data_IF_436569771722
#
_entry.id   IF_436569771722
#
_cell.length_a   1.000
_cell.length_b   1.000
_cell.length_c   1.000
_cell.angle_alpha   90.00
_cell.angle_beta   90.00
_cell.angle_gamma   90.00
#
_symmetry.space_group_name_H-M   'P 1'
#
loop_
_entity.id
_entity.type
_entity.pdbx_description
1 polymer ?
#
# COMPACT_ATOMS: atom_id res chain seq x y z
N UNK A 1 -38.93 5.96 -23.16
CA UNK A 1 -38.22 7.33 -23.60
C UNK A 1 -37.91 8.15 -22.37
N UNK A 2 -37.69 8.47 -21.12
CA UNK A 2 -38.12 9.22 -20.09
C UNK A 2 -37.21 8.87 -18.99
N UNK A 3 -37.82 7.12 -18.78
CA UNK A 3 -36.97 6.36 -18.24
C UNK A 3 -35.47 5.68 -18.08
N UNK A 4 -35.48 5.69 -19.54
CA UNK A 4 -34.24 5.39 -20.31
C UNK A 4 -33.07 6.16 -20.08
N UNK A 5 -33.64 7.59 -20.31
CA UNK A 5 -32.51 9.13 -20.06
C UNK A 5 -32.19 9.16 -18.99
N UNK A 6 -32.92 8.18 -17.66
CA UNK A 6 -32.64 9.06 -16.49
C UNK A 6 -31.61 7.74 -16.27
N UNK A 7 -31.90 6.67 -16.64
CA UNK A 7 -30.78 5.07 -16.52
C UNK A 7 -29.20 5.54 -16.73
N UNK A 8 -29.26 6.27 -17.92
CA UNK A 8 -27.93 6.59 -19.12
C UNK A 8 -27.42 7.33 -17.82
N UNK A 9 -28.08 8.41 -17.36
CA UNK A 9 -27.18 9.70 -16.71
C UNK A 9 -26.93 9.27 -15.16
N UNK A 10 -27.37 7.54 -14.85
CA UNK A 10 -26.75 7.47 -13.13
C UNK A 10 -25.77 6.77 -13.76
N UNK A 11 -25.94 6.07 -14.59
CA UNK A 11 -24.58 5.35 -15.27
C UNK A 11 -23.22 5.89 -15.59
N UNK A 12 -22.98 6.96 -16.61
CA UNK A 12 -22.34 8.09 -16.40
C UNK A 12 -21.82 8.41 -14.94
N UNK A 13 -22.36 8.87 -13.93
CA UNK A 13 -22.21 8.93 -12.30
C UNK A 13 -20.91 7.87 -12.21
N UNK A 14 -21.34 6.62 -12.36
CA UNK A 14 -20.72 5.44 -11.95
C UNK A 14 -19.44 5.28 -12.70
N UNK A 15 -19.66 5.93 -14.28
CA UNK A 15 -18.11 5.92 -15.49
C UNK A 15 -16.74 5.84 -14.92
N UNK A 16 -16.23 7.27 -13.74
CA UNK A 16 -15.08 7.48 -13.77
C UNK A 16 -14.46 6.29 -12.22
N UNK A 17 -15.05 5.83 -11.71
CA UNK A 17 -14.67 4.61 -10.74
C UNK A 17 -14.47 3.48 -11.46
N UNK A 18 -15.31 2.91 -12.89
CA UNK A 18 -14.51 2.00 -13.38
C UNK A 18 -13.47 2.37 -14.00
N UNK A 19 -13.63 3.17 -14.44
CA UNK A 19 -11.85 3.48 -15.60
C UNK A 19 -11.01 4.29 -14.41
N UNK A 20 -10.87 4.46 -13.28
CA UNK A 20 -9.80 5.22 -12.36
C UNK A 20 -8.77 3.63 -11.87
N UNK A 21 -8.92 2.48 -12.60
CA UNK A 21 -7.97 1.66 -12.24
C UNK A 21 -6.84 1.65 -12.84
N UNK A 22 -5.75 1.94 -11.37
CA UNK A 22 -4.03 1.97 -11.29
C UNK A 22 -3.71 0.31 -11.41
N UNK A 23 -2.93 0.07 -12.53
CA UNK A 23 -2.57 -1.11 -12.66
C UNK A 23 -0.97 -0.55 -11.50
N UNK A 24 -0.50 -1.51 -10.63
CA UNK A 24 1.00 -1.26 -10.17
C UNK A 24 1.90 -2.68 -10.75
N UNK A 25 2.72 -2.97 -10.27
CA UNK A 25 3.59 -4.14 -10.48
C UNK A 25 3.82 -4.62 -9.17
N UNK A 26 3.21 -5.61 -9.14
CA UNK A 26 3.67 -6.66 -7.50
C UNK A 26 4.50 -7.60 -7.33
N UNK A 27 5.74 -7.91 -6.77
CA UNK A 27 6.01 -9.10 -6.74
C UNK A 27 6.87 -8.67 -5.18
N UNK A 28 7.06 -10.31 -5.12
CA UNK A 28 7.96 -10.78 -3.36
C UNK A 28 9.70 -10.57 -3.43
N UNK A 29 9.84 -10.56 -2.43
CA UNK A 29 10.91 -10.77 -1.56
C UNK A 29 11.02 -11.86 -0.41
N UNK A 30 11.47 -12.83 -0.25
CA UNK A 30 11.66 -13.38 1.16
C UNK A 30 12.22 -12.89 2.22
N UNK A 31 12.98 -11.61 1.89
CA UNK A 31 13.49 -11.12 3.35
C UNK A 31 12.24 -10.45 3.91
N UNK A 32 11.07 -10.05 3.35
CA UNK A 32 10.21 -9.47 3.84
C UNK A 32 8.88 -10.52 5.24
N UNK A 33 9.29 -11.82 4.50
CA UNK A 33 8.60 -12.84 5.42
C UNK A 33 9.43 -13.28 6.42
N UNK A 34 11.14 -13.15 7.00
CA UNK A 34 11.68 -13.11 7.48
C UNK A 34 11.64 -11.86 9.23
N UNK A 35 10.35 -12.34 10.52
CA UNK A 35 10.10 -12.01 11.30
C UNK A 35 11.19 -11.24 12.53
N UNK A 36 12.43 -11.70 11.99
CA UNK A 36 13.60 -11.55 12.56
C UNK A 36 14.40 -10.64 11.96
N UNK A 37 13.90 -10.24 11.13
CA UNK A 37 14.74 -9.17 10.09
C UNK A 37 14.61 -7.66 10.86
N UNK A 38 15.96 -7.22 10.81
CA UNK A 38 16.14 -5.55 11.08
C UNK A 38 15.42 -5.01 10.59
N UNK A 39 14.22 -3.94 11.17
CA UNK A 39 13.92 -2.04 10.62
C UNK A 39 14.77 -1.37 9.76
N UNK A 40 16.46 -1.43 10.70
CA UNK A 40 17.31 -0.42 10.30
C UNK A 40 17.88 -0.99 9.20
N UNK A 41 17.39 -2.38 8.46
CA UNK A 41 17.87 -2.66 7.11
C UNK A 41 16.97 -2.11 5.93
N UNK A 42 15.82 -1.20 6.33
CA UNK A 42 15.44 -0.91 5.16
C UNK A 42 15.05 0.92 5.27
N UNK A 43 14.57 1.25 4.19
CA UNK A 43 14.12 2.67 4.01
C UNK A 43 13.69 3.49 5.52
N UNK A 44 12.32 2.80 5.81
CA UNK A 44 11.25 3.46 6.96
C UNK A 44 12.34 3.10 8.17
N UNK A 45 13.75 2.65 8.46
CA UNK A 45 13.92 2.72 10.02
C UNK A 45 13.98 3.65 10.45
N UNK A 46 14.77 4.70 10.99
CA UNK A 46 14.41 5.96 12.33
C UNK A 46 14.07 6.83 11.45
N UNK A 47 14.42 8.12 11.99
CA UNK A 47 14.08 9.14 11.97
C UNK A 47 12.67 9.85 12.11
N UNK A 48 12.14 10.74 11.83
CA UNK A 48 10.70 11.74 12.05
C UNK A 48 9.94 10.77 11.60
N UNK A 49 9.87 10.01 10.70
CA UNK A 49 9.09 9.38 9.94
C UNK A 49 8.74 7.62 9.71
N UNK A 50 10.35 7.62 10.61
CA UNK A 50 10.98 5.67 10.83
C UNK A 50 10.09 5.11 11.84
N UNK A 51 9.84 3.54 11.28
CA UNK A 51 9.22 2.76 12.00
C UNK A 51 9.58 2.52 13.33
N UNK A 52 10.80 2.55 13.32
CA UNK A 52 12.02 2.47 14.75
C UNK A 52 11.34 3.60 15.99
N UNK A 53 11.56 5.10 15.18
CA UNK A 53 10.99 5.98 16.19
C UNK A 53 9.38 5.66 16.48
N UNK A 54 9.08 4.69 16.24
CA UNK A 54 7.04 4.55 16.51
C UNK A 54 6.95 2.97 17.51
N UNK A 55 8.09 2.89 17.40
CA UNK A 55 8.77 1.45 18.79
C UNK A 55 8.63 0.01 18.25
N UNK A 56 8.65 0.07 17.07
CA UNK A 56 9.10 -1.18 16.31
C UNK A 56 10.42 -1.64 16.13
N UNK A 57 10.99 -3.11 15.86
CA UNK A 57 12.43 -3.35 16.29
C UNK A 57 13.10 -4.33 14.63
N UNK A 58 11.74 -5.27 14.46
CA UNK A 58 11.86 -6.31 13.42
C UNK A 58 10.62 -6.10 12.66
N UNK A 59 10.53 -6.55 11.65
CA UNK A 59 9.56 -6.62 10.88
C UNK A 59 8.53 -7.45 11.11
N UNK A 60 8.90 -8.83 12.33
CA UNK A 60 8.14 -8.90 13.23
C UNK A 60 7.02 -8.51 14.02
N UNK A 61 7.55 -7.51 14.17
CA UNK A 61 7.09 -6.42 15.88
C UNK A 61 5.73 -5.84 14.82
N UNK A 62 5.78 -5.31 13.73
CA UNK A 62 4.67 -4.34 12.71
C UNK A 62 3.49 -5.37 13.00
N UNK A 63 2.29 -4.61 13.09
CA UNK A 63 0.84 -5.00 13.76
C UNK A 63 0.34 -5.67 12.73
N UNK A 64 0.47 -6.06 11.26
CA UNK A 64 0.22 -6.42 10.15
C UNK A 64 1.02 -7.63 9.52
N UNK A 65 2.41 -7.75 10.19
CA UNK A 65 3.12 -8.83 9.80
C UNK A 65 2.29 -10.00 9.29
N UNK A 66 2.56 -10.88 8.27
CA UNK A 66 3.95 -10.95 7.36
C UNK A 66 3.12 -9.81 6.08
N UNK A 67 2.28 -8.91 5.67
CA UNK A 67 1.71 -8.48 5.10
C UNK A 67 2.06 -6.58 5.06
N UNK A 68 4.04 -6.93 4.62
CA UNK A 68 4.68 -5.91 4.33
C UNK A 68 5.50 -6.06 3.58
N UNK A 69 6.10 -4.90 2.71
CA UNK A 69 6.88 -4.55 1.41
C UNK A 69 7.39 -3.78 1.28
N UNK A 70 8.15 -3.50 0.09
CA UNK A 70 8.76 -2.03 -0.49
C UNK A 70 7.67 -1.39 -1.26
N UNK A 71 7.60 0.00 -1.54
CA UNK A 71 6.54 0.43 -2.33
C UNK A 71 7.04 1.56 -3.02
N UNK A 72 6.68 1.74 -4.09
CA UNK A 72 7.35 3.15 -5.20
C UNK A 72 7.22 4.73 -4.22
N UNK A 73 6.02 4.69 -3.16
CA UNK A 73 5.73 5.53 -2.91
C UNK A 73 6.85 6.24 -1.71
N UNK A 74 7.77 5.23 -1.57
CA UNK A 74 8.82 5.33 -0.62
C UNK A 74 10.27 5.76 -1.37
N UNK A 75 10.61 6.73 -1.20
CA UNK A 75 11.53 7.10 -2.10
C UNK A 75 13.41 7.00 -1.38
N UNK A 76 13.28 7.17 0.05
CA UNK A 76 14.01 6.53 0.30
C UNK A 76 13.90 6.51 1.88
N UNK A 77 15.14 6.66 2.60
CA UNK A 77 14.74 7.04 3.93
C UNK A 77 14.99 8.43 4.82
#
# INVERSE_FOLDING_TARGET
>A
MRFTSALAAVALLFAPAALAQDSVTVAYDENYDNSGQSLSTVSCSDGTYGLETKGYTTFGSLPDFPNIGAAAAISGW
#
